data_IF_848861978795
#
_entry.id   IF_848861978795
#
_cell.length_a   1.000
_cell.length_b   1.000
_cell.length_c   1.000
_cell.angle_alpha   90.00
_cell.angle_beta   90.00
_cell.angle_gamma   90.00
#
_symmetry.space_group_name_H-M   'P 1'
#
loop_
_entity.id
_entity.type
_entity.pdbx_description
1 polymer ?
#
# COMPACT_ATOMS: atom_id res chain seq x y z
N UNK A 1 17.86 -7.62 -2.92
CA UNK A 1 17.06 -8.15 -3.36
C UNK A 1 15.86 -6.98 -3.33
N UNK A 2 15.14 -6.11 -4.84
CA UNK A 2 14.31 -5.22 -5.44
C UNK A 2 13.20 -5.60 -4.89
N UNK A 3 12.24 -4.43 -4.59
CA UNK A 3 11.01 -5.04 -3.70
C UNK A 3 10.02 -5.26 -4.78
N UNK A 4 10.21 -5.16 -6.59
CA UNK A 4 9.21 -5.72 -6.96
C UNK A 4 8.84 -7.32 -7.61
N UNK A 5 10.35 -7.97 -6.80
CA UNK A 5 9.91 -9.52 -6.73
C UNK A 5 8.86 -10.13 -6.35
N UNK A 6 8.08 -10.82 -7.31
CA UNK A 6 6.70 -11.66 -6.84
C UNK A 6 5.57 -10.25 -6.54
N UNK A 7 5.91 -9.02 -6.79
CA UNK A 7 4.57 -8.66 -7.14
C UNK A 7 3.48 -8.21 -8.02
N UNK A 8 3.81 -8.39 -9.51
CA UNK A 8 3.35 -8.66 -10.67
C UNK A 8 2.06 -10.21 -10.24
N UNK A 9 3.20 -10.98 -9.31
CA UNK A 9 2.39 -12.32 -9.21
C UNK A 9 1.30 -12.32 -8.24
N UNK A 10 1.51 -11.84 -7.22
CA UNK A 10 0.50 -11.10 -6.16
C UNK A 10 -0.39 -10.57 -6.55
N UNK A 11 -0.37 -9.22 -7.94
CA UNK A 11 -1.63 -9.01 -8.57
C UNK A 11 -2.23 -10.11 -9.10
N UNK A 12 -1.29 -10.36 -9.88
CA UNK A 12 -2.25 -11.81 -10.64
C UNK A 12 -3.24 -12.57 -9.69
N UNK A 13 -2.62 -13.03 -8.64
CA UNK A 13 -3.45 -14.10 -7.73
C UNK A 13 -4.42 -13.06 -6.91
N UNK A 14 -4.21 -12.37 -6.86
CA UNK A 14 -5.73 -11.58 -5.93
C UNK A 14 -6.68 -11.31 -7.12
N UNK A 15 -6.30 -10.85 -8.23
CA UNK A 15 -7.48 -10.60 -9.68
C UNK A 15 -8.18 -11.70 -9.48
N UNK A 16 -7.16 -12.99 -10.15
CA UNK A 16 -7.64 -14.14 -9.79
C UNK A 16 -8.67 -14.50 -9.11
N UNK A 17 -8.55 -14.27 -7.88
CA UNK A 17 -9.16 -14.37 -6.91
C UNK A 17 -10.39 -13.75 -6.65
N UNK A 18 -10.73 -12.47 -7.49
CA UNK A 18 -11.60 -11.80 -8.20
C UNK A 18 -11.81 -10.36 -6.80
N UNK A 19 -10.59 -9.86 -6.30
CA UNK A 19 -10.53 -8.75 -5.87
C UNK A 19 -10.02 -7.38 -6.76
N UNK A 20 -10.68 -6.48 -6.28
CA UNK A 20 -10.48 -5.06 -6.58
C UNK A 20 -8.99 -4.21 -6.19
N UNK A 21 -8.27 -3.94 -7.27
CA UNK A 21 -7.10 -3.74 -7.02
C UNK A 21 -6.64 -2.55 -7.44
N UNK A 22 -6.60 -1.70 -6.51
CA UNK A 22 -6.44 0.21 -6.15
C UNK A 22 -5.25 0.61 -5.87
N UNK A 23 -4.37 1.14 -6.71
CA UNK A 23 -3.20 1.47 -6.54
C UNK A 23 -3.23 3.12 -6.34
N UNK A 24 -3.01 3.51 -4.58
CA UNK A 24 -3.25 4.63 -4.14
C UNK A 24 -1.56 5.18 -4.19
N UNK A 25 -1.11 6.49 -4.51
CA UNK A 25 -0.32 7.02 -4.84
C UNK A 25 -0.25 8.91 -3.68
N UNK A 26 0.98 8.91 -3.80
CA UNK A 26 1.31 10.29 -3.60
C UNK A 26 1.35 10.89 -4.47
N UNK A 27 1.00 10.97 -6.17
CA UNK A 27 1.63 11.33 -7.62
C UNK A 27 0.55 12.53 -7.61
N UNK A 28 0.94 13.36 -8.28
CA UNK A 28 0.01 14.44 -8.55
C UNK A 28 -1.49 13.93 -9.50
N UNK A 29 -2.34 14.09 -9.85
CA UNK A 29 -3.87 13.54 -10.07
C UNK A 29 -3.65 12.96 -11.76
N UNK A 30 -2.80 14.46 -12.24
CA UNK A 30 -2.44 15.32 -13.52
C UNK A 30 -1.38 13.88 -14.43
N UNK A 31 -0.84 13.15 -13.54
CA UNK A 31 -0.34 12.06 -14.01
C UNK A 31 -0.74 10.08 -13.98
N UNK A 32 -1.84 10.44 -12.85
CA UNK A 32 -2.71 8.97 -12.61
C UNK A 32 -2.59 8.07 -13.62
N UNK A 33 -3.64 9.01 -15.17
CA UNK A 33 -3.56 7.88 -15.97
C UNK A 33 -2.02 7.25 -16.55
N UNK A 34 -1.61 8.30 -16.97
CA UNK A 34 -0.28 7.78 -17.05
C UNK A 34 0.40 6.41 -16.25
N UNK A 35 0.19 6.46 -14.54
CA UNK A 35 0.77 5.66 -13.77
C UNK A 35 -0.12 4.13 -14.36
N UNK A 36 -1.49 4.29 -14.63
CA UNK A 36 -2.55 3.35 -14.57
C UNK A 36 -1.96 2.59 -16.06
N UNK A 37 -2.19 3.42 -17.36
CA UNK A 37 -0.96 2.81 -18.15
C UNK A 37 0.31 1.91 -18.07
N UNK A 38 0.85 2.98 -17.55
CA UNK A 38 2.25 2.26 -17.21
C UNK A 38 2.20 0.52 -16.21
N UNK A 39 1.40 0.81 -15.34
CA UNK A 39 1.06 -0.40 -14.65
C UNK A 39 0.73 -1.47 -15.61
N UNK A 40 -0.40 -1.31 -16.53
CA UNK A 40 -0.88 -2.29 -17.43
C UNK A 40 -0.44 -2.55 -18.47
N UNK A 41 1.03 -2.01 -19.36
CA UNK A 41 1.71 -1.68 -19.55
C UNK A 41 2.52 -3.51 -19.27
N UNK A 42 3.14 -3.45 -18.04
CA UNK A 42 4.32 -3.82 -17.14
C UNK A 42 3.25 -5.40 -16.44
N UNK A 43 1.74 -5.72 -17.60
CA UNK A 43 1.16 -6.90 -16.95
C UNK A 43 0.54 -6.83 -15.06
N UNK A 44 0.37 -5.39 -15.14
CA UNK A 44 -0.02 -5.35 -13.44
C UNK A 44 -1.62 -5.48 -13.59
N UNK A 45 -2.09 -5.77 -12.95
CA UNK A 45 -4.17 -5.99 -13.01
C UNK A 45 -4.68 -5.15 -12.17
N UNK A 46 -4.19 -3.61 -12.21
CA UNK A 46 -4.28 -2.87 -11.20
C UNK A 46 -5.75 -2.19 -11.92
N UNK A 47 -6.88 -2.27 -11.69
CA UNK A 47 -8.78 -1.66 -11.74
C UNK A 47 -8.36 -0.03 -11.68
N UNK A 48 -7.78 0.32 -10.87
CA UNK A 48 -7.83 1.94 -10.73
C UNK A 48 -6.65 2.42 -10.09
N UNK A 49 -6.43 3.63 -10.08
CA UNK A 49 -5.00 4.74 -9.23
C UNK A 49 -5.64 5.72 -9.08
N UNK A 50 -5.15 6.23 -7.46
CA UNK A 50 -5.69 7.58 -6.69
C UNK A 50 -4.43 7.86 -6.90
N UNK A 51 -4.48 9.09 -7.13
CA UNK A 51 -3.27 10.54 -6.61
C UNK A 51 -4.09 11.46 -5.37
N UNK A 52 -2.90 11.59 -4.67
CA UNK A 52 -2.92 12.59 -3.60
C UNK A 52 -1.95 13.05 -3.49
N UNK A 53 -1.64 14.31 -4.25
CA UNK A 53 -0.57 15.33 -4.00
C UNK A 53 -0.44 15.77 -2.69
N UNK A 54 0.93 15.34 -2.21
CA UNK A 54 1.06 16.10 -1.02
C UNK A 54 1.13 17.88 -1.57
N UNK A 55 0.67 18.83 -0.90
CA UNK A 55 0.68 19.99 -1.22
C UNK A 55 1.81 21.25 -0.33
N UNK A 56 2.93 20.09 0.62
CA UNK A 56 3.69 21.28 1.11
C UNK A 56 5.13 21.05 0.93
N UNK A 57 5.81 22.14 0.51
CA UNK A 57 6.98 21.95 0.29
C UNK A 57 7.20 21.73 1.49
N UNK A 58 8.36 20.64 1.97
CA UNK A 58 8.66 19.98 2.82
C UNK A 58 9.76 19.83 3.03
N UNK A 59 10.32 20.58 4.37
CA UNK A 59 11.94 20.02 5.12
C UNK A 59 12.19 18.81 5.10
N UNK A 60 13.14 19.08 4.82
CA UNK A 60 14.40 17.22 4.65
C UNK A 60 13.56 16.40 5.79
N UNK A 61 13.35 16.96 6.93
CA UNK A 61 12.84 16.19 8.55
C UNK A 61 11.27 16.23 8.61
N UNK A 62 10.82 16.46 7.72
CA UNK A 62 8.79 16.46 7.88
C UNK A 62 8.22 15.02 8.41
N UNK A 63 8.92 13.91 7.87
CA UNK A 63 8.30 12.67 8.60
C UNK A 63 7.88 12.56 9.63
N UNK A 64 9.09 13.32 10.19
CA UNK A 64 8.90 13.64 11.87
C UNK A 64 7.94 14.14 12.76
N UNK A 65 7.61 15.36 11.59
CA UNK A 65 6.48 16.22 12.40
C UNK A 65 5.34 16.29 12.91
N UNK A 66 4.98 16.70 13.98
CA UNK A 66 3.34 16.60 14.30
C UNK A 66 2.49 16.63 13.47
N UNK A 67 2.82 17.75 12.32
CA UNK A 67 1.67 18.51 11.41
C UNK A 67 1.80 17.25 10.09
N UNK A 68 2.49 16.01 9.96
CA UNK A 68 2.24 15.01 8.89
C UNK A 68 1.19 14.46 9.07
N UNK A 69 0.49 15.11 7.99
CA UNK A 69 -0.63 14.52 7.03
C UNK A 69 -0.59 13.45 6.27
N UNK A 70 -1.19 12.39 6.52
CA UNK A 70 -0.87 11.09 5.77
C UNK A 70 -1.87 11.66 4.47
N UNK A 71 -1.27 11.58 3.10
CA UNK A 71 -1.50 12.07 2.18
C UNK A 71 -2.57 10.61 1.56
N UNK A 72 -2.50 9.83 2.03
CA UNK A 72 -3.65 8.23 1.45
C UNK A 72 -4.70 8.65 2.53
N UNK A 73 -4.90 8.99 3.78
CA UNK A 73 -5.42 9.06 4.55
C UNK A 73 -7.28 9.11 3.39
N UNK A 74 -7.09 10.30 2.88
CA UNK A 74 -8.85 10.30 2.58
C UNK A 74 -9.10 9.57 1.60
N UNK A 75 -8.09 8.68 0.74
CA UNK A 75 -8.38 8.24 -0.39
C UNK A 75 -8.81 6.52 0.24
N UNK A 76 -8.48 6.23 1.32
CA UNK A 76 -8.47 4.99 2.04
C UNK A 76 -9.61 4.82 2.65
N UNK A 77 -10.05 5.80 3.32
CA UNK A 77 -11.43 6.39 4.15
C UNK A 77 -12.66 6.49 3.29
N UNK A 78 -12.42 7.14 1.77
CA UNK A 78 -13.25 6.73 1.02
C UNK A 78 -13.36 5.04 -0.01
N UNK A 79 -12.44 4.49 -0.09
CA UNK A 79 -12.55 3.35 -0.93
C UNK A 79 -13.20 2.46 -0.04
N UNK A 80 -12.19 2.49 1.54
CA UNK A 80 -12.61 1.31 2.74
C UNK A 80 -12.24 0.40 2.55
N UNK A 81 -11.21 -0.48 1.50
CA UNK A 81 -10.31 -1.56 1.25
C UNK A 81 -10.64 -2.87 2.12
N UNK A 82 -10.61 -3.61 2.16
CA UNK A 82 -10.37 -5.37 2.98
C UNK A 82 -8.99 -5.02 3.26
N UNK A 83 -8.09 -4.70 2.85
CA UNK A 83 -6.88 -4.61 3.12
C UNK A 83 -6.27 -3.37 2.62
N UNK A 84 -5.63 -2.89 3.34
CA UNK A 84 -4.72 -1.70 2.45
C UNK A 84 -3.40 -2.34 2.92
N UNK A 85 -1.98 -2.19 2.05
CA UNK A 85 -0.63 -2.45 2.08
C UNK A 85 0.06 -1.55 1.44
N UNK A 86 1.42 -1.68 2.48
CA UNK A 86 2.50 -0.53 2.28
C UNK A 86 3.62 -0.95 2.82
N UNK A 87 4.54 -0.20 2.16
CA UNK A 87 6.06 -0.93 2.66
C UNK A 87 6.42 0.71 3.93
N UNK A 88 5.58 1.65 3.85
CA UNK A 88 5.84 2.75 4.85
C UNK A 88 4.76 2.36 5.82
N UNK A 89 5.15 2.56 6.94
CA UNK A 89 4.39 2.94 8.16
C UNK A 89 3.49 4.04 8.66
N UNK A 90 3.98 5.25 7.99
CA UNK A 90 3.09 6.05 8.09
C UNK A 90 2.11 6.50 7.06
N UNK A 91 2.37 5.49 6.31
CA UNK A 91 1.05 5.54 5.16
C UNK A 91 -0.55 5.24 5.74
N UNK A 92 0.09 4.65 7.06
CA UNK A 92 -1.14 4.28 7.75
C UNK A 92 -1.44 5.18 8.77
N UNK A 93 -1.07 5.94 9.00
CA UNK A 93 -1.02 7.46 10.18
C UNK A 93 -2.38 7.98 10.19
N UNK A 94 -3.32 7.69 10.79
CA UNK A 94 -4.09 8.83 11.17
C UNK A 94 -5.79 8.11 10.27
N UNK A 95 -5.75 7.05 9.69
CA UNK A 95 -6.85 6.34 8.54
C UNK A 95 -7.75 6.13 10.17
N UNK A 96 -8.58 6.14 9.64
CA UNK A 96 -9.97 5.20 10.76
C UNK A 96 -10.89 4.65 9.87
N UNK A 97 -10.50 3.32 9.93
CA UNK A 97 -11.14 2.45 9.16
C UNK A 97 -11.38 1.26 9.79
N UNK A 98 -12.73 0.85 10.12
CA UNK A 98 -12.91 -0.16 11.40
C UNK A 98 -12.84 -1.42 10.56
N UNK A 99 -12.68 -1.68 9.12
CA UNK A 99 -13.43 -2.85 8.51
C UNK A 99 -11.51 -3.38 7.00
N UNK A 100 -11.25 -1.93 7.75
CA UNK A 100 -9.37 -2.48 6.66
C UNK A 100 -8.72 -2.70 7.91
N UNK A 101 -7.54 -3.79 7.22
CA UNK A 101 -6.58 -4.42 7.72
C UNK A 101 -5.08 -3.60 7.55
N UNK A 102 -4.70 -3.35 7.95
CA UNK A 102 -3.48 -2.49 7.37
C UNK A 102 -1.86 -3.65 7.55
N UNK A 103 -1.78 -3.81 6.40
CA UNK A 103 -0.54 -4.72 6.39
C UNK A 103 0.69 -3.67 5.58
N UNK A 104 2.07 -4.38 6.78
CA UNK A 104 3.22 -3.99 6.24
C UNK A 104 3.83 -4.48 5.78
N UNK A 105 4.39 -4.14 4.41
CA UNK A 105 5.70 -4.89 3.79
C UNK A 105 6.91 -4.77 4.31
N UNK A 106 8.27 -5.40 4.82
CA UNK A 106 9.56 -5.05 5.20
C UNK A 106 10.06 -5.81 4.63
N UNK A 107 10.29 -4.99 3.41
CA UNK A 107 11.14 -5.34 2.32
C UNK A 107 12.70 -4.75 3.02
N UNK A 108 13.43 -5.50 3.68
CA UNK A 108 14.83 -5.34 4.35
C UNK A 108 15.18 -4.33 4.34
N UNK A 109 15.15 -3.20 5.05
CA UNK A 109 15.71 -1.73 4.74
C UNK A 109 17.05 -2.00 5.99
N UNK A 110 18.13 -1.07 4.99
CA UNK A 110 19.59 -0.55 5.76
C UNK A 110 18.98 0.44 6.67
N UNK A 111 20.62 0.54 7.62
CA UNK A 111 20.10 1.13 8.91
C UNK A 111 19.79 2.63 9.00
N UNK A 112 19.33 3.17 7.57
CA UNK A 112 18.78 4.38 7.40
C UNK A 112 17.51 4.68 7.32
N UNK A 113 16.75 3.85 7.46
CA UNK A 113 14.56 3.83 6.54
C UNK A 113 14.26 4.14 7.20
N UNK A 114 12.99 5.28 7.15
CA UNK A 114 11.99 5.93 7.70
C UNK A 114 11.15 4.83 8.41
N UNK A 115 11.33 3.92 8.60
CA UNK A 115 10.35 3.21 9.13
C UNK A 115 11.08 2.72 10.84
N UNK A 116 12.04 2.73 10.76
CA UNK A 116 12.98 2.54 12.00
C UNK A 116 12.39 3.66 13.64
N UNK A 117 11.71 4.29 13.37
CA UNK A 117 11.50 5.43 14.11
C UNK A 117 9.90 5.53 13.93
N UNK A 118 9.25 5.16 13.51
CA UNK A 118 7.83 4.83 12.97
C UNK A 118 7.54 3.95 13.66
N UNK A 119 6.58 3.92 15.01
CA UNK A 119 5.23 3.44 15.81
C UNK A 119 4.11 3.44 15.57
N UNK A 120 4.01 3.61 13.76
CA UNK A 120 2.34 3.57 13.48
C UNK A 120 1.84 2.25 13.58
N UNK A 121 0.19 2.11 14.07
CA UNK A 121 0.36 0.75 14.07
C UNK A 121 -0.06 -0.29 12.90
N UNK A 122 0.41 -1.23 12.79
CA UNK A 122 -0.78 -2.11 11.37
C UNK A 122 -1.05 -3.40 11.67
N UNK A 123 -1.62 -4.05 11.55
CA UNK A 123 -2.35 -5.48 11.87
C UNK A 123 -0.91 -6.69 11.35
N UNK A 124 -0.58 -6.86 10.26
CA UNK A 124 0.08 -7.71 9.83
C UNK A 124 1.37 -7.43 8.84
N UNK A 125 2.40 -8.18 9.33
CA UNK A 125 3.81 -7.62 8.86
C UNK A 125 4.04 -9.14 8.09
N UNK A 126 4.81 -8.35 6.86
CA UNK A 126 5.45 -9.69 6.01
C UNK A 126 6.21 -9.34 5.41
N UNK A 127 7.52 -10.02 5.05
CA UNK A 127 9.08 -9.92 3.93
C UNK A 127 8.62 -9.39 2.92
N UNK A 128 7.50 -9.71 2.08
CA UNK A 128 7.16 -9.61 0.82
C UNK A 128 5.80 -9.47 0.22
N UNK A 129 5.44 -8.72 -0.53
CA UNK A 129 3.59 -8.80 -0.60
C UNK A 129 3.20 -9.85 -1.39
N UNK A 130 4.56 -10.97 -2.07
CA UNK A 130 3.86 -12.02 -2.47
C UNK A 130 3.92 -13.04 -1.08
N UNK A 131 4.57 -13.21 -0.37
CA UNK A 131 4.38 -14.09 1.44
C UNK A 131 2.91 -13.31 1.30
N UNK A 132 2.37 -12.28 1.98
CA UNK A 132 1.27 -11.99 2.18
C UNK A 132 0.01 -12.50 1.61
N UNK A 133 0.06 -11.85 0.29
CA UNK A 133 -1.23 -12.49 -1.37
C UNK A 133 -1.09 -13.99 -0.74
N UNK A 134 -0.32 -15.04 -0.60
CA UNK A 134 -0.47 -16.36 -0.47
C UNK A 134 -0.30 -16.96 1.23
N UNK A 135 -0.58 -15.76 2.21
CA UNK A 135 -1.16 -16.77 3.44
C UNK A 135 -2.45 -16.06 3.43
N UNK A 136 -2.57 -15.11 3.01
CA UNK A 136 -4.06 -13.91 2.73
C UNK A 136 -5.42 -15.01 2.42
N UNK A 137 -4.81 -15.57 1.01
CA UNK A 137 -5.92 -16.51 -0.15
C UNK A 137 -6.14 -17.75 0.80
N UNK A 138 -5.02 -18.67 1.22
CA UNK A 138 -4.96 -19.72 1.71
C UNK A 138 -6.18 -19.72 3.11
N UNK A 139 -6.02 -18.81 3.96
CA UNK A 139 -6.63 -18.38 4.85
C UNK A 139 -8.36 -18.27 4.50
N UNK A 140 -8.84 -17.34 3.53
CA UNK A 140 -9.63 -17.60 3.10
C UNK A 140 -10.31 -18.23 2.56
N UNK A 141 -9.07 -19.20 1.96
CA UNK A 141 -10.08 -20.76 1.56
C UNK A 141 -10.83 -21.45 2.11
N UNK A 142 -9.59 -21.52 3.73
CA UNK A 142 -9.91 -22.09 5.03
C UNK A 142 -10.93 -21.90 5.74
N UNK A 143 -11.62 -20.20 5.48
CA UNK A 143 -13.00 -20.23 6.30
C UNK A 143 -13.85 -20.18 5.41
N UNK A 144 -13.96 -20.83 3.96
CA UNK A 144 -15.35 -20.65 2.86
C UNK A 144 -15.46 -22.36 2.70
N UNK A 145 -14.42 -23.00 3.71
CA UNK A 145 -14.51 -24.66 3.63
C UNK A 145 -15.44 -25.27 4.72
#
# INVERSE_FOLDING_TARGET
>A
MSTLEGALEACNLLHEAGYELICVTTMPEKFVEQRLRNLKQHGFKIDRVIGRQVHHKLPNDFLKHKDYTNPKKEAIEEVKPVIFVDDLKQNFRDIQCDCTKFVYIDAEHTDDHPNLHDDTPYHYKYGSLIEFVKDFLKREKEMLS
#
